data_IF_187964491410
#
_entry.id   IF_187964491410
#
_cell.length_a   1.000
_cell.length_b   1.000
_cell.length_c   1.000
_cell.angle_alpha   90.00
_cell.angle_beta   90.00
_cell.angle_gamma   90.00
#
_symmetry.space_group_name_H-M   'P 1'
#
loop_
_entity.id
_entity.type
_entity.pdbx_description
1 polymer ?
#
# COMPACT_ATOMS: atom_id res chain seq x y z
N UNK A 1 -24.38 9.51 6.54
CA UNK A 1 -23.89 8.74 5.30
C UNK A 1 -22.53 7.76 6.24
N UNK A 2 -22.64 6.60 6.73
CA UNK A 2 -22.04 5.48 7.24
C UNK A 2 -20.54 5.64 6.67
N UNK A 3 -19.29 5.79 7.53
CA UNK A 3 -17.99 6.17 6.65
C UNK A 3 -17.61 5.18 6.78
N UNK A 4 -16.42 4.18 5.27
CA UNK A 4 -16.23 3.36 5.19
C UNK A 4 -14.86 2.83 6.01
N UNK A 5 -14.94 1.47 6.59
CA UNK A 5 -13.96 1.54 7.98
C UNK A 5 -12.58 0.94 6.87
N UNK A 6 -11.57 1.08 7.04
CA UNK A 6 -10.10 0.62 6.37
C UNK A 6 -9.31 0.34 6.94
N UNK A 7 -8.28 -0.56 6.57
CA UNK A 7 -7.03 -0.69 6.84
C UNK A 7 -5.88 0.26 5.74
N UNK A 8 -4.88 0.77 5.98
CA UNK A 8 -4.29 0.71 4.72
C UNK A 8 -3.06 0.04 4.95
N UNK A 9 -2.49 -0.68 4.03
CA UNK A 9 -0.97 -0.97 3.59
C UNK A 9 -0.57 -0.54 2.52
N UNK A 10 0.65 -0.20 2.83
CA UNK A 10 1.57 0.43 1.66
C UNK A 10 2.86 0.46 1.89
N UNK A 11 4.21 0.98 1.54
CA UNK A 11 5.25 0.85 1.23
C UNK A 11 5.74 2.30 1.03
N UNK A 12 5.58 3.44 2.31
CA UNK A 12 5.72 4.68 1.61
C UNK A 12 6.61 5.22 0.92
N UNK A 13 5.99 5.92 -0.34
CA UNK A 13 6.86 6.98 -1.13
C UNK A 13 6.14 7.50 -0.71
N UNK A 14 6.06 8.84 -2.28
CA UNK A 14 5.59 10.11 -2.88
C UNK A 14 4.11 9.70 -2.69
N UNK A 15 3.91 8.64 -3.58
CA UNK A 15 2.34 8.38 -3.87
C UNK A 15 1.41 7.48 -2.58
N UNK A 16 2.41 7.08 -1.97
CA UNK A 16 1.86 6.25 -0.58
C UNK A 16 1.43 7.42 0.39
N UNK A 17 2.51 8.68 0.63
CA UNK A 17 2.08 9.72 1.35
C UNK A 17 1.12 10.53 0.79
N UNK A 18 0.37 10.72 -0.48
CA UNK A 18 -0.70 11.12 -0.78
C UNK A 18 -1.80 9.90 -0.34
N UNK A 19 -2.15 9.19 -0.95
CA UNK A 19 -2.94 7.67 -0.35
C UNK A 19 -3.24 7.97 1.27
N UNK A 20 -2.28 8.37 2.20
CA UNK A 20 -2.06 8.24 3.34
C UNK A 20 -2.84 9.71 3.97
N UNK A 21 -2.34 10.59 3.14
CA UNK A 21 -3.25 12.28 3.38
C UNK A 21 -4.61 12.07 3.20
N UNK A 22 -5.05 11.59 1.77
CA UNK A 22 -6.61 11.09 1.46
C UNK A 22 -7.36 10.23 2.29
N UNK A 23 -6.31 9.19 2.64
CA UNK A 23 -7.62 8.08 3.57
C UNK A 23 -7.61 8.55 4.92
N UNK A 24 -6.75 9.31 5.54
CA UNK A 24 -6.27 9.82 7.01
C UNK A 24 -7.82 11.39 6.81
N UNK A 25 -8.16 12.01 6.05
CA UNK A 25 -8.23 13.21 5.90
C UNK A 25 -10.14 13.44 5.06
N UNK A 26 -10.07 12.24 4.29
CA UNK A 26 -11.34 12.20 3.32
C UNK A 26 -12.79 11.90 4.51
N UNK A 27 -13.87 12.76 4.45
CA UNK A 27 -15.00 12.77 5.46
C UNK A 27 -15.49 11.46 5.23
N UNK A 28 -15.42 10.44 4.09
CA UNK A 28 -16.26 9.36 3.77
C UNK A 28 -15.12 8.17 4.62
N UNK A 29 -14.45 8.21 4.99
CA UNK A 29 -13.24 7.47 5.63
C UNK A 29 -12.93 7.45 6.94
N UNK A 30 -13.16 6.00 7.28
CA UNK A 30 -12.57 5.84 8.73
C UNK A 30 -11.60 5.13 8.87
N UNK A 31 -10.57 5.42 8.94
CA UNK A 31 -8.85 4.56 9.11
C UNK A 31 -9.06 4.43 10.27
N UNK A 32 -8.59 2.78 10.11
CA UNK A 32 -8.85 2.18 11.49
C UNK A 32 -6.84 1.84 12.14
N UNK A 33 -6.07 2.12 11.03
CA UNK A 33 -4.71 1.53 10.95
C UNK A 33 -4.19 1.51 9.63
N UNK A 34 -2.38 1.38 10.09
CA UNK A 34 -1.86 1.25 9.04
C UNK A 34 -1.11 0.35 8.98
N UNK A 35 -0.40 -0.50 8.08
CA UNK A 35 0.29 -1.24 8.22
C UNK A 35 1.40 -0.68 6.97
N UNK A 36 2.45 -0.98 7.01
CA UNK A 36 3.81 -0.72 6.78
C UNK A 36 5.06 -1.88 6.27
N UNK A 37 4.84 -2.11 4.43
CA UNK A 37 5.92 -3.14 4.54
C UNK A 37 7.24 -2.36 3.49
N UNK A 38 8.25 -3.53 3.13
CA UNK A 38 9.07 -3.07 2.37
C UNK A 38 8.74 -3.45 0.96
N UNK A 39 8.85 -2.65 0.34
CA UNK A 39 8.55 -2.15 -1.58
C UNK A 39 9.90 -1.66 -1.91
N UNK A 40 9.98 -0.46 -2.47
CA UNK A 40 10.93 0.13 -3.34
C UNK A 40 12.31 0.72 -2.29
N UNK A 41 11.76 0.66 -1.05
CA UNK A 41 13.23 0.35 -0.40
C UNK A 41 12.74 -0.51 1.23
N UNK A 42 14.47 -0.55 1.73
CA UNK A 42 13.87 -1.16 3.07
C UNK A 42 12.84 -0.98 3.71
N UNK A 43 12.19 -1.83 4.68
CA UNK A 43 11.31 -1.04 5.95
C UNK A 43 11.56 -0.33 6.44
N UNK A 44 13.10 -0.35 7.31
CA UNK A 44 13.37 0.61 7.97
C UNK A 44 13.09 1.99 7.48
N UNK A 45 13.57 2.07 6.44
CA UNK A 45 13.40 3.44 5.61
C UNK A 45 11.81 3.89 4.92
N UNK A 46 10.91 2.83 4.92
CA UNK A 46 9.37 3.03 4.61
C UNK A 46 8.64 3.24 6.03
N UNK A 47 9.33 2.05 6.91
CA UNK A 47 8.54 2.92 8.17
C UNK A 47 8.75 3.83 8.93
N UNK A 48 10.22 5.09 8.49
CA UNK A 48 10.38 6.27 8.82
C UNK A 48 9.59 6.72 7.96
N UNK A 49 9.85 6.66 7.20
CA UNK A 49 8.80 7.94 6.07
C UNK A 49 7.03 7.60 6.52
N UNK A 50 6.71 6.76 6.96
CA UNK A 50 5.84 6.63 7.11
C UNK A 50 5.09 7.38 8.22
N UNK A 51 5.71 6.95 9.62
CA UNK A 51 6.13 7.46 10.55
C UNK A 51 5.89 9.17 10.48
N UNK A 52 6.94 9.83 9.26
CA UNK A 52 7.15 11.25 9.28
C UNK A 52 5.69 11.72 8.56
N UNK A 53 5.22 11.39 7.88
CA UNK A 53 4.07 11.34 7.06
C UNK A 53 2.60 11.60 7.86
N UNK A 54 2.74 10.66 9.36
CA UNK A 54 2.01 10.53 9.96
C UNK A 54 1.94 11.94 10.75
N UNK A 55 3.03 11.79 11.28
CA UNK A 55 3.94 12.97 12.81
C UNK A 55 3.55 14.64 11.60
N UNK A 56 3.64 14.15 10.43
CA UNK A 56 3.71 15.71 9.83
C UNK A 56 2.00 15.98 9.63
N UNK A 57 1.56 15.25 9.46
CA UNK A 57 -0.22 15.29 8.95
C UNK A 57 -0.79 14.96 10.36
N UNK A 58 -0.37 14.75 11.34
CA UNK A 58 -1.20 14.25 12.53
C UNK A 58 -2.21 13.41 12.47
N UNK A 59 -1.87 12.03 11.75
CA UNK A 59 -2.60 11.14 11.76
C UNK A 59 -2.13 10.21 13.01
N UNK A 60 -3.26 10.18 13.53
CA UNK A 60 -3.61 9.44 14.84
C UNK A 60 -4.15 7.71 14.92
N UNK A 61 -3.70 6.89 13.69
CA UNK A 61 -3.91 5.99 13.89
C UNK A 61 -3.03 5.02 14.11
N UNK A 62 -3.00 3.76 14.64
CA UNK A 62 -2.04 2.48 14.77
C UNK A 62 -1.18 2.54 13.58
N UNK A 63 -0.02 2.05 13.70
CA UNK A 63 1.08 2.16 12.46
C UNK A 63 2.08 0.78 12.77
N UNK A 64 1.73 -0.43 12.82
CA UNK A 64 2.36 -1.62 11.91
C UNK A 64 3.59 -1.53 11.55
N UNK A 65 4.42 -2.38 11.74
CA UNK A 65 6.32 -2.68 10.97
C UNK A 65 5.32 -4.17 10.45
N UNK A 66 4.90 -4.00 8.77
CA UNK A 66 4.91 -5.50 8.35
C UNK A 66 5.96 -6.20 7.98
N UNK A 67 6.27 -6.93 6.59
CA UNK A 67 7.35 -7.67 6.60
C UNK A 67 8.75 -6.62 5.85
N UNK A 68 9.11 -7.28 6.78
CA UNK A 68 10.94 -6.26 6.25
C UNK A 68 11.72 -6.65 4.93
N UNK A 69 11.79 -7.65 4.79
CA UNK A 69 12.10 -8.45 3.38
C UNK A 69 11.20 -9.50 2.91
N UNK A 70 11.09 -9.76 1.61
CA UNK A 70 10.42 -11.14 1.06
C UNK A 70 11.02 -12.52 2.06
N UNK A 71 10.25 -13.58 1.23
CA UNK A 71 10.58 -14.60 1.87
C UNK A 71 11.71 -15.20 1.73
N UNK A 72 12.92 -13.97 1.81
CA UNK A 72 14.53 -14.41 1.23
C UNK A 72 14.85 -14.70 0.12
N UNK A 73 13.75 -14.70 -0.73
CA UNK A 73 14.23 -14.71 -2.41
C UNK A 73 14.68 -13.61 -3.09
N UNK A 74 15.32 -12.62 -2.34
CA UNK A 74 15.79 -11.68 -3.20
C UNK A 74 14.97 -11.00 -3.93
N UNK A 75 15.58 -9.60 -4.79
CA UNK A 75 14.52 -8.92 -5.69
C UNK A 75 13.60 -9.92 -7.03
N UNK A 76 14.15 -10.81 -6.69
CA UNK A 76 13.77 -12.14 -7.89
C UNK A 76 12.49 -12.81 -7.54
N UNK A 77 12.60 -12.44 -6.19
CA UNK A 77 10.88 -12.90 -5.42
C UNK A 77 9.58 -12.11 -5.39
N UNK A 78 10.13 -10.49 -5.67
CA UNK A 78 9.88 -9.78 -5.31
C UNK A 78 9.17 -9.31 -7.11
N UNK A 79 10.00 -9.85 -7.71
CA UNK A 79 9.38 -9.39 -9.47
C UNK A 79 8.37 -10.91 -9.54
N UNK A 80 8.89 -11.92 -8.96
CA UNK A 80 7.96 -13.03 -9.14
C UNK A 80 6.40 -12.73 -8.36
N UNK A 81 6.57 -12.16 -7.13
CA UNK A 81 4.96 -11.82 -6.32
C UNK A 81 4.57 -10.55 -7.30
N UNK A 82 5.50 -9.55 -7.64
CA UNK A 82 4.64 -8.44 -8.38
C UNK A 82 4.07 -9.08 -9.96
N UNK A 83 4.51 -9.75 -10.94
CA UNK A 83 4.43 -10.61 -11.90
C UNK A 83 3.26 -11.42 -11.63
N UNK A 84 3.04 -11.97 -10.24
CA UNK A 84 1.53 -12.82 -10.74
C UNK A 84 0.53 -12.20 -9.60
N UNK A 85 0.57 -11.19 -9.11
CA UNK A 85 -0.09 -10.35 -8.67
C UNK A 85 -0.72 -9.71 -9.43
N UNK A 86 0.12 -8.97 -10.74
CA UNK A 86 -0.42 -8.18 -11.88
C UNK A 86 -1.30 -9.10 -12.91
N UNK A 87 -1.02 -10.56 -13.13
CA UNK A 87 -1.21 -11.25 -13.72
C UNK A 87 -3.01 -11.90 -13.25
N UNK A 88 -2.99 -11.97 -12.04
CA UNK A 88 -4.32 -11.89 -10.94
C UNK A 88 -5.07 -10.55 -11.21
N UNK A 89 -4.74 -9.78 -11.31
CA UNK A 89 -5.23 -8.53 -10.92
C UNK A 89 -6.18 -8.46 -12.42
N UNK A 90 -5.09 -8.43 -13.58
CA UNK A 90 -5.42 -8.59 -15.12
C UNK A 90 -6.77 -10.21 -15.37
N UNK A 91 -6.71 -10.77 -14.83
CA UNK A 91 -7.47 -11.88 -15.02
C UNK A 91 -9.03 -11.29 -13.97
N UNK A 92 -8.75 -10.87 -12.83
CA UNK A 92 -9.86 -10.08 -12.12
C UNK A 92 -10.39 -9.53 -12.84
N UNK A 93 -9.88 -8.11 -13.30
CA UNK A 93 -10.26 -6.98 -14.06
C UNK A 93 -11.04 -7.50 -15.79
N UNK A 94 -10.12 -8.54 -16.14
CA UNK A 94 -10.83 -8.85 -17.43
C UNK A 94 -12.62 -9.65 -17.21
N UNK A 95 -12.50 -10.36 -16.33
CA UNK A 95 -13.68 -11.05 -15.84
C UNK A 95 -14.62 -10.13 -15.24
N UNK A 96 -14.31 -8.85 -15.44
CA UNK A 96 -15.62 -7.81 -14.87
C UNK A 96 -15.51 -6.77 -15.71
N UNK A 97 -15.00 -6.95 -16.83
CA UNK A 97 -15.14 -6.40 -18.44
C UNK A 97 -13.96 -5.15 -18.34
N UNK A 98 -12.89 -5.03 -18.00
CA UNK A 98 -11.97 -4.45 -17.83
C UNK A 98 -11.16 -5.06 -19.08
N UNK A 99 -10.46 -3.81 -20.09
CA UNK A 99 -9.31 -4.48 -20.94
C UNK A 99 -8.00 -5.09 -20.48
N UNK A 100 -7.91 -6.21 -20.28
CA UNK A 100 -6.53 -6.39 -20.08
C UNK A 100 -4.98 -5.24 -20.24
N UNK A 101 -4.91 -5.33 -21.33
CA UNK A 101 -4.20 -4.18 -22.07
C UNK A 101 -4.14 -3.19 -21.29
N UNK A 102 -5.22 -2.64 -20.48
CA UNK A 102 -4.76 -1.28 -19.24
C UNK A 102 -3.92 -1.40 -18.23
N UNK A 103 -3.53 -2.55 -18.00
CA UNK A 103 -2.56 -3.19 -16.60
C UNK A 103 -1.19 -3.76 -16.63
N UNK A 104 -1.17 -3.65 -18.45
CA UNK A 104 0.59 -3.28 -18.73
C UNK A 104 1.38 -2.08 -18.85
N UNK A 105 1.22 -1.20 -17.97
CA UNK A 105 1.61 0.14 -17.45
C UNK A 105 3.59 -0.04 -18.27
#
# INVERSE_FOLDING_TARGET
MEKRKIILDCDPGHDDAIAMMMAAKHPAIDLLGITIVAGNQTLDKTLINGLNVCQKLEINVPVYAGMSDGIGFGANARTALITRGLAEMSRLGAALGADPATFMG
#
